data_IF_610770080563
#
_entry.id   IF_610770080563
#
_cell.length_a   1.000
_cell.length_b   1.000
_cell.length_c   1.000
_cell.angle_alpha   90.00
_cell.angle_beta   90.00
_cell.angle_gamma   90.00
#
_symmetry.space_group_name_H-M   'P 1'
#
loop_
_entity.id
_entity.type
_entity.pdbx_description
1 polymer ?
#
# COMPACT_ATOMS: atom_id res chain seq x y z
N UNK A 1 55.93 -4.49 -22.98
CA UNK A 1 56.23 -4.35 -21.22
C UNK A 1 56.31 -3.63 -20.66
N UNK A 2 57.33 -2.64 -20.97
CA UNK A 2 56.99 -1.07 -20.35
C UNK A 2 56.21 -0.17 -20.18
N UNK A 3 55.61 -0.17 -21.13
CA UNK A 3 54.19 1.09 -20.95
C UNK A 3 53.32 0.40 -20.54
N UNK A 4 53.06 -0.89 -19.91
CA UNK A 4 51.93 -0.92 -19.02
C UNK A 4 52.45 -0.56 -17.64
N UNK A 5 53.67 -1.26 -16.89
CA UNK A 5 54.28 -0.66 -16.03
C UNK A 5 54.23 0.82 -15.77
N UNK A 6 54.42 1.31 -16.43
CA UNK A 6 53.90 2.64 -16.50
C UNK A 6 53.05 3.37 -15.87
N UNK A 7 51.79 2.94 -16.66
CA UNK A 7 50.67 3.09 -16.41
C UNK A 7 50.13 2.79 -14.99
N UNK A 8 50.72 1.14 -14.70
CA UNK A 8 49.78 0.91 -13.31
C UNK A 8 50.90 1.23 -12.23
N UNK A 9 52.00 2.40 -12.68
CA UNK A 9 52.70 2.88 -11.26
C UNK A 9 52.20 4.13 -11.54
N UNK A 10 51.56 4.86 -12.49
CA UNK A 10 50.75 6.48 -12.12
C UNK A 10 49.16 5.76 -11.31
N UNK A 11 48.58 4.99 -11.93
CA UNK A 11 47.30 4.84 -11.13
C UNK A 11 47.70 4.99 -9.68
N UNK A 12 48.94 3.90 -9.19
CA UNK A 12 49.35 3.84 -8.20
C UNK A 12 49.65 4.85 -7.47
N UNK A 13 50.12 5.93 -8.05
CA UNK A 13 50.70 6.96 -7.27
C UNK A 13 49.27 7.98 -7.28
N UNK A 14 48.48 7.84 -8.20
CA UNK A 14 47.17 8.60 -8.57
C UNK A 14 46.69 7.88 -7.11
N UNK A 15 46.04 6.50 -6.64
CA UNK A 15 45.65 6.28 -5.49
C UNK A 15 46.01 6.29 -4.38
N UNK A 16 47.41 6.74 -4.19
CA UNK A 16 48.32 7.29 -3.16
C UNK A 16 47.64 8.28 -3.01
N UNK A 17 47.82 9.49 -3.74
CA UNK A 17 47.41 10.61 -3.42
C UNK A 17 45.98 11.09 -3.12
N UNK A 18 45.35 10.02 -3.65
CA UNK A 18 43.57 10.08 -3.23
C UNK A 18 43.65 9.44 -2.37
N UNK A 19 44.70 8.83 -1.48
CA UNK A 19 44.29 7.81 0.05
C UNK A 19 44.98 8.69 0.59
N UNK A 20 45.81 9.64 0.02
CA UNK A 20 46.45 10.99 1.03
C UNK A 20 45.40 11.74 1.36
N UNK A 21 45.20 12.43 0.61
CA UNK A 21 43.63 13.54 0.68
C UNK A 21 42.70 12.87 1.56
N UNK A 22 42.36 11.71 1.48
CA UNK A 22 41.16 11.27 2.01
C UNK A 22 41.74 11.12 3.74
N UNK A 23 42.43 10.46 3.26
CA UNK A 23 43.05 10.39 5.18
C UNK A 23 43.65 11.36 5.82
N UNK A 24 44.00 12.20 5.05
CA UNK A 24 43.98 14.06 5.71
C UNK A 24 42.19 14.42 5.89
N UNK A 25 41.29 13.83 4.98
CA UNK A 25 39.94 14.22 5.54
C UNK A 25 38.96 13.44 7.06
N UNK A 26 40.32 12.09 6.78
CA UNK A 26 39.40 10.83 7.53
C UNK A 26 39.96 11.50 9.08
N UNK A 27 41.31 11.64 9.22
CA UNK A 27 42.57 11.90 10.60
C UNK A 27 41.94 12.81 11.73
N UNK A 28 40.62 12.37 12.38
CA UNK A 28 40.46 13.48 13.47
C UNK A 28 41.49 14.54 13.59
N UNK A 29 41.25 15.52 13.65
CA UNK A 29 41.90 17.04 14.51
C UNK A 29 42.17 16.96 16.15
N UNK A 30 41.06 15.89 16.77
CA UNK A 30 40.86 14.97 18.56
C UNK A 30 40.42 14.45 18.32
N UNK A 31 40.96 13.61 19.44
CA UNK A 31 41.03 12.36 19.91
C UNK A 31 39.44 11.99 20.20
N UNK A 32 38.67 12.86 21.09
CA UNK A 32 37.07 13.18 21.09
C UNK A 32 36.73 14.26 19.98
N UNK A 33 36.46 13.45 19.14
CA UNK A 33 35.51 14.15 17.79
C UNK A 33 34.38 13.06 17.67
N UNK A 34 33.30 13.68 16.79
CA UNK A 34 32.30 12.97 16.51
C UNK A 34 32.21 12.08 15.38
N UNK A 35 33.63 11.99 14.54
CA UNK A 35 34.15 11.45 13.69
C UNK A 35 35.01 9.59 14.12
N UNK A 36 35.14 9.77 15.51
CA UNK A 36 35.65 8.46 16.39
C UNK A 36 34.75 7.73 17.08
N UNK A 37 33.37 8.32 17.04
CA UNK A 37 32.12 7.38 17.58
C UNK A 37 31.77 6.64 16.11
N UNK A 38 31.63 7.31 15.08
CA UNK A 38 31.55 6.75 13.76
C UNK A 38 32.45 5.35 13.24
N UNK A 39 33.54 5.58 13.58
CA UNK A 39 34.69 4.72 13.11
C UNK A 39 34.27 3.51 14.33
N UNK A 40 34.35 3.98 15.27
CA UNK A 40 33.99 2.94 16.34
C UNK A 40 32.47 2.00 16.28
N UNK A 41 31.73 2.78 15.54
CA UNK A 41 30.73 1.97 14.97
C UNK A 41 30.86 1.15 14.04
N UNK A 42 31.27 1.72 12.75
CA UNK A 42 32.16 0.83 12.07
C UNK A 42 32.65 -0.45 12.03
N UNK A 43 33.44 -0.15 13.34
CA UNK A 43 34.13 -1.19 13.70
C UNK A 43 33.93 -2.41 14.37
N UNK A 44 32.71 -1.92 15.67
CA UNK A 44 31.70 -2.70 16.08
C UNK A 44 30.76 -3.56 14.80
N UNK A 45 30.58 -2.88 13.89
CA UNK A 45 29.75 -3.73 12.92
C UNK A 45 30.85 -4.31 12.10
N UNK A 46 31.79 -4.30 11.63
CA UNK A 46 32.75 -5.38 11.20
C UNK A 46 32.54 -6.56 12.27
N UNK A 47 33.22 -6.14 13.28
CA UNK A 47 33.62 -7.39 14.67
C UNK A 47 32.42 -8.12 14.98
N UNK A 48 31.32 -7.35 14.77
CA UNK A 48 30.28 -8.13 14.62
C UNK A 48 29.62 -9.12 13.47
N UNK A 49 30.05 -8.81 12.63
CA UNK A 49 30.30 -9.68 11.35
C UNK A 49 31.24 -11.27 11.56
N UNK A 50 32.35 -11.04 12.12
CA UNK A 50 32.98 -12.34 12.43
C UNK A 50 33.06 -12.53 13.46
N UNK A 51 31.86 -12.05 14.33
CA UNK A 51 31.44 -12.76 15.76
C UNK A 51 30.07 -14.27 15.90
N UNK A 52 30.59 -14.84 16.38
CA UNK A 52 29.61 -15.79 16.79
C UNK A 52 28.37 -16.31 18.10
N UNK A 53 26.88 -16.21 17.89
CA UNK A 53 26.24 -16.15 19.05
C UNK A 53 25.92 -14.94 19.63
N UNK A 54 25.11 -15.14 20.54
CA UNK A 54 24.97 -13.65 21.56
C UNK A 54 25.48 -12.43 21.81
N UNK A 55 26.91 -12.58 21.20
CA UNK A 55 27.99 -11.59 21.16
C UNK A 55 28.00 -10.74 20.40
N UNK A 56 27.28 -11.45 19.07
CA UNK A 56 27.40 -10.69 17.80
C UNK A 56 26.12 -9.54 18.08
N UNK A 57 25.26 -9.51 18.73
CA UNK A 57 23.84 -8.91 18.66
C UNK A 57 24.34 -7.88 19.30
N UNK A 58 25.33 -7.95 20.76
CA UNK A 58 25.98 -7.24 21.74
C UNK A 58 26.62 -6.33 21.19
N UNK A 59 27.58 -6.55 20.11
CA UNK A 59 28.55 -5.80 19.55
C UNK A 59 27.61 -5.10 18.59
N UNK A 60 27.18 -5.82 18.03
CA UNK A 60 26.07 -4.85 16.33
C UNK A 60 25.32 -3.97 17.25
N UNK A 61 24.48 -4.14 18.68
CA UNK A 61 23.79 -2.86 19.47
C UNK A 61 24.97 -2.05 19.70
N UNK A 62 25.83 -2.69 20.01
CA UNK A 62 27.00 -1.07 20.90
C UNK A 62 27.19 -0.40 19.18
N UNK A 63 27.69 -0.97 18.30
CA UNK A 63 27.54 -0.27 17.08
C UNK A 63 26.63 0.47 16.88
N UNK A 64 25.16 -0.03 16.84
CA UNK A 64 24.11 0.95 16.73
C UNK A 64 24.66 2.25 17.69
N UNK A 65 24.55 1.89 18.57
CA UNK A 65 24.73 3.20 19.76
C UNK A 65 25.88 4.11 19.36
N UNK A 66 26.47 3.99 18.87
CA UNK A 66 27.75 4.45 18.55
C UNK A 66 27.75 5.27 17.53
N UNK A 67 27.33 5.10 16.22
CA UNK A 67 26.68 5.69 15.24
C UNK A 67 25.89 6.89 15.51
N UNK A 68 24.68 6.02 16.36
CA UNK A 68 23.14 7.19 16.71
C UNK A 68 24.47 8.36 17.64
N UNK A 69 25.06 8.23 18.64
CA UNK A 69 26.22 9.14 19.23
C UNK A 69 26.78 9.93 18.62
N UNK A 70 27.72 9.13 17.35
CA UNK A 70 27.91 10.06 16.77
C UNK A 70 27.49 11.10 15.59
N UNK A 71 26.49 10.60 14.94
CA UNK A 71 25.50 11.55 14.07
C UNK A 71 24.61 12.28 14.73
N UNK A 72 24.43 12.44 16.22
CA UNK A 72 23.60 12.91 17.20
C UNK A 72 24.81 14.61 17.93
N UNK A 73 25.71 13.81 17.73
CA UNK A 73 27.25 14.98 17.73
C UNK A 73 27.65 15.71 17.32
N UNK A 74 27.78 15.25 15.91
CA UNK A 74 27.68 16.10 14.26
C UNK A 74 26.47 16.86 13.93
N UNK A 75 25.33 16.60 14.35
CA UNK A 75 24.51 17.76 14.45
C UNK A 75 24.25 18.90 15.21
N UNK A 76 24.84 18.63 16.42
CA UNK A 76 25.25 19.37 17.28
C UNK A 76 26.40 20.75 16.80
N UNK A 77 27.47 19.68 16.24
CA UNK A 77 28.42 20.54 15.94
C UNK A 77 28.57 21.44 14.91
N UNK A 78 28.13 21.24 13.82
CA UNK A 78 27.97 21.38 12.31
C UNK A 78 26.57 21.43 11.33
N UNK A 79 25.76 22.31 11.91
CA UNK A 79 23.81 22.80 11.66
C UNK A 79 24.21 22.88 10.01
N UNK A 80 24.50 22.20 9.17
CA UNK A 80 23.71 22.65 8.25
C UNK A 80 22.15 22.58 8.33
N UNK A 81 21.80 23.50 7.76
CA UNK A 81 20.16 23.58 7.78
C UNK A 81 19.55 23.26 6.43
N UNK A 82 18.19 22.84 6.59
CA UNK A 82 17.57 22.50 5.41
C UNK A 82 16.83 23.91 5.45
N UNK A 83 17.39 24.35 3.92
CA UNK A 83 16.39 25.44 2.90
C UNK A 83 14.79 25.30 3.68
N UNK A 84 14.79 26.94 4.02
CA UNK A 84 13.38 27.22 4.91
C UNK A 84 12.83 26.91 6.12
N UNK A 85 13.57 25.60 7.11
CA UNK A 85 13.28 25.38 8.12
C UNK A 85 14.29 25.71 8.97
N UNK A 86 13.97 25.52 10.62
CA UNK A 86 15.15 25.92 11.53
C UNK A 86 15.81 24.19 11.58
N UNK A 87 15.56 23.22 10.79
CA UNK A 87 15.79 21.65 10.88
C UNK A 87 17.11 21.43 10.71
N UNK A 88 18.15 21.43 11.32
CA UNK A 88 19.10 20.68 10.95
C UNK A 88 18.98 19.35 10.12
N UNK A 89 20.09 19.49 9.15
CA UNK A 89 20.31 17.76 8.05
C UNK A 89 20.59 16.95 8.90
N UNK A 90 21.26 17.26 10.03
CA UNK A 90 22.02 15.93 10.92
C UNK A 90 20.44 15.45 11.75
N UNK A 91 19.88 16.52 11.59
CA UNK A 91 18.51 15.72 12.65
C UNK A 91 17.92 14.83 11.96
N UNK A 92 17.45 14.91 10.68
CA UNK A 92 17.03 13.82 9.63
C UNK A 92 17.80 12.72 9.55
N UNK A 93 19.08 12.90 9.01
CA UNK A 93 19.45 11.52 8.89
C UNK A 93 19.39 10.79 10.18
N UNK A 94 19.94 11.56 11.80
CA UNK A 94 19.70 10.87 13.18
C UNK A 94 18.43 10.47 13.62
N UNK A 95 17.36 11.21 12.79
CA UNK A 95 16.23 10.63 13.11
C UNK A 95 15.49 9.21 12.04
N UNK A 96 16.26 9.40 11.35
CA UNK A 96 15.95 7.92 10.15
C UNK A 96 17.03 7.01 11.17
N UNK A 97 18.03 7.15 11.44
CA UNK A 97 19.08 5.86 11.81
C UNK A 97 18.25 5.98 13.21
N UNK A 98 17.73 6.49 13.99
CA UNK A 98 16.73 6.06 15.15
C UNK A 98 15.71 5.03 14.56
N UNK A 99 14.69 5.52 13.54
CA UNK A 99 13.62 4.77 13.58
C UNK A 99 13.67 3.92 12.68
N UNK A 100 15.45 3.35 11.85
CA UNK A 100 15.78 1.74 11.23
C UNK A 100 15.99 1.22 12.75
N UNK A 101 16.75 2.20 13.81
CA UNK A 101 17.19 0.58 14.56
C UNK A 101 16.22 0.75 15.57
N UNK A 102 14.74 1.50 15.97
CA UNK A 102 13.56 0.96 16.55
C UNK A 102 13.08 0.10 15.57
N UNK A 103 12.80 0.22 14.36
CA UNK A 103 11.81 -0.68 13.96
C UNK A 103 12.13 -1.77 12.69
N UNK A 104 13.80 -1.49 12.82
CA UNK A 104 14.83 -2.59 11.50
C UNK A 104 14.64 -3.84 11.54
N UNK A 105 14.43 -4.52 13.05
CA UNK A 105 14.14 -5.65 13.31
C UNK A 105 13.18 -6.74 12.68
N UNK A 106 11.85 -5.91 11.96
CA UNK A 106 10.93 -6.55 11.02
C UNK A 106 11.56 -6.67 9.97
N UNK A 107 11.01 -8.13 9.21
CA UNK A 107 11.66 -8.90 7.73
C UNK A 107 11.43 -7.79 7.04
N UNK A 108 11.66 -6.33 6.85
CA UNK A 108 11.78 -5.53 5.86
C UNK A 108 12.51 -4.47 5.92
N UNK A 109 13.50 -3.79 5.39
CA UNK A 109 14.42 -3.19 5.14
C UNK A 109 13.76 -1.71 5.35
N UNK A 110 12.83 -1.66 5.24
CA UNK A 110 11.64 -0.23 5.06
C UNK A 110 10.62 -0.56 5.39
N UNK A 111 10.14 -1.02 6.41
CA UNK A 111 8.53 -0.72 7.10
C UNK A 111 7.86 0.39 6.92
N UNK A 112 6.81 0.13 6.87
CA UNK A 112 5.49 1.53 6.54
C UNK A 112 5.91 2.38 7.79
N UNK A 113 6.13 2.03 8.76
CA UNK A 113 5.86 2.24 10.21
C UNK A 113 7.06 3.31 10.34
N UNK A 114 8.48 2.52 9.41
CA UNK A 114 9.75 3.40 10.03
C UNK A 114 9.62 5.02 8.90
N UNK A 115 9.18 4.97 7.91
CA UNK A 115 9.16 6.15 6.67
C UNK A 115 7.96 6.96 7.85
N UNK A 116 6.41 6.57 8.40
CA UNK A 116 5.84 7.26 9.00
C UNK A 116 6.44 8.23 10.43
N UNK A 117 6.93 7.44 11.43
CA UNK A 117 7.80 8.14 12.37
C UNK A 117 8.83 9.11 12.34
N UNK A 118 9.65 8.58 10.76
CA UNK A 118 10.77 9.19 10.91
C UNK A 118 10.40 10.55 11.16
N UNK A 119 9.96 11.58 10.49
CA UNK A 119 9.49 12.87 10.95
C UNK A 119 9.99 13.59 12.19
N UNK A 120 8.73 12.87 12.37
CA UNK A 120 8.47 13.48 14.42
C UNK A 120 9.79 13.18 15.05
N UNK A 121 10.29 11.76 14.87
CA UNK A 121 11.72 11.52 15.77
C UNK A 121 12.73 12.63 15.66
N UNK A 122 12.70 12.81 13.96
CA UNK A 122 13.44 13.80 14.05
C UNK A 122 13.15 15.04 14.31
N UNK A 123 12.39 15.44 14.43
CA UNK A 123 11.70 16.90 14.92
C UNK A 123 12.07 17.01 16.70
N UNK A 124 12.15 15.36 17.24
CA UNK A 124 12.36 15.71 18.72
C UNK A 124 13.73 15.82 18.67
N UNK A 125 14.67 15.17 17.93
CA UNK A 125 16.01 15.56 18.17
C UNK A 125 16.16 16.69 17.94
N UNK A 126 15.93 17.29 16.48
CA UNK A 126 16.15 18.81 17.05
C UNK A 126 15.46 19.85 17.83
N UNK A 127 14.81 19.67 18.68
CA UNK A 127 14.49 19.70 20.09
C UNK A 127 15.06 20.21 21.08
N UNK A 128 15.77 18.64 21.20
CA UNK A 128 16.38 18.37 22.69
C UNK A 128 17.51 19.18 22.93
N UNK A 129 18.61 19.66 21.99
CA UNK A 129 19.30 21.30 22.56
C UNK A 129 19.01 22.22 23.01
N UNK A 130 18.19 22.49 22.72
CA UNK A 130 17.27 23.98 22.94
C UNK A 130 16.69 23.84 24.79
N UNK A 131 16.91 22.64 25.19
CA UNK A 131 16.31 22.06 26.42
C UNK A 131 17.57 22.38 27.08
N UNK A 132 18.85 22.31 26.72
CA UNK A 132 20.02 21.82 27.41
C UNK A 132 21.12 23.31 26.98
N UNK A 133 21.00 24.13 27.76
CA UNK A 133 22.18 25.17 27.79
C UNK A 133 23.78 25.23 28.64
N UNK A 134 24.75 24.76 28.01
CA UNK A 134 25.84 24.02 28.54
C UNK A 134 27.21 23.84 27.54
N UNK A 135 28.19 24.82 27.40
CA UNK A 135 29.23 24.52 26.12
C UNK A 135 30.15 24.11 27.20
N UNK A 136 30.71 22.24 26.90
CA UNK A 136 31.99 22.05 27.17
C UNK A 136 32.10 22.01 28.88
N UNK A 137 32.00 20.29 29.77
CA UNK A 137 32.54 20.19 30.71
C UNK A 137 31.78 20.65 32.37
N UNK A 138 30.92 21.51 32.19
CA UNK A 138 30.12 21.84 33.01
C UNK A 138 29.27 21.44 33.16
N UNK A 139 28.21 20.85 34.08
CA UNK A 139 26.55 19.82 34.41
C UNK A 139 25.86 21.00 33.11
N UNK A 140 25.23 20.25 32.15
CA UNK A 140 24.15 20.63 31.59
C UNK A 140 22.69 21.23 32.64
N UNK A 141 22.87 22.04 33.28
CA UNK A 141 21.49 22.70 33.62
C UNK A 141 20.21 22.96 32.64
N UNK A 142 19.39 21.68 33.44
CA UNK A 142 17.94 21.76 32.59
C UNK A 142 17.41 23.08 32.72
N UNK A 143 17.31 24.26 31.98
CA UNK A 143 16.66 24.93 31.75
C UNK A 143 16.09 25.47 31.03
N UNK A 144 14.48 26.29 31.24
CA UNK A 144 13.27 25.50 30.34
C UNK A 144 13.45 26.82 29.09
N UNK A 145 13.46 26.42 28.00
CA UNK A 145 13.38 27.79 26.98
C UNK A 145 12.90 28.45 26.88
N UNK A 146 13.46 30.08 26.43
CA UNK A 146 13.06 31.49 26.23
C UNK A 146 11.39 31.28 25.05
N UNK A 147 10.37 31.66 25.66
CA UNK A 147 9.26 31.69 25.02
C UNK A 147 9.25 31.50 23.03
N UNK A 148 10.30 32.78 22.32
CA UNK A 148 10.44 32.02 21.29
C UNK A 148 10.76 30.87 20.89
N UNK A 149 11.76 30.46 21.48
CA UNK A 149 12.20 29.19 20.81
C UNK A 149 11.07 27.96 21.16
N UNK A 150 10.75 27.90 22.31
CA UNK A 150 9.70 27.06 22.11
C UNK A 150 8.45 27.27 21.09
N UNK A 151 7.72 28.38 20.73
CA UNK A 151 6.67 28.27 19.83
C UNK A 151 7.57 27.67 18.48
N UNK A 152 8.92 27.85 17.92
CA UNK A 152 9.41 26.99 16.62
C UNK A 152 9.66 26.16 16.69
N UNK A 153 10.16 25.29 18.39
CA UNK A 153 9.99 23.51 18.46
C UNK A 153 8.38 22.95 18.54
N UNK A 154 7.52 24.07 18.83
CA UNK A 154 5.62 23.52 18.85
C UNK A 154 5.70 23.31 17.55
N UNK A 155 5.68 24.71 16.76
CA UNK A 155 5.54 24.36 15.13
C UNK A 155 6.15 23.73 14.51
N UNK A 156 7.62 23.15 14.71
CA UNK A 156 8.18 22.07 14.31
C UNK A 156 7.52 20.65 13.89
N UNK A 157 7.52 20.61 15.51
CA UNK A 157 6.92 19.37 15.64
C UNK A 157 5.56 19.20 15.38
N UNK A 158 4.81 20.44 15.25
CA UNK A 158 3.60 20.01 15.10
C UNK A 158 3.46 19.99 13.14
N UNK A 159 4.14 20.45 12.69
CA UNK A 159 4.44 20.19 10.70
C UNK A 159 5.03 18.87 10.71
N UNK A 160 5.87 18.35 11.25
CA UNK A 160 6.34 17.09 11.17
C UNK A 160 5.15 16.11 11.92
N UNK A 161 4.66 16.03 12.36
CA UNK A 161 3.38 15.10 13.02
C UNK A 161 2.31 15.16 11.87
N UNK A 162 2.00 16.11 11.33
CA UNK A 162 1.12 16.68 9.83
C UNK A 162 1.58 15.55 8.73
N UNK A 163 3.18 15.64 8.78
CA UNK A 163 4.04 15.43 7.47
C UNK A 163 3.81 13.56 7.98
N UNK A 164 3.78 13.38 9.19
CA UNK A 164 3.37 11.82 9.90
C UNK A 164 2.02 11.66 9.12
N UNK A 165 1.04 12.15 10.06
CA UNK A 165 -0.33 11.75 9.50
C UNK A 165 -0.72 11.50 7.78
N UNK A 166 0.47 12.64 7.20
CA UNK A 166 -0.19 12.18 5.60
C UNK A 166 0.36 11.04 5.31
N UNK A 167 1.36 10.23 5.67
CA UNK A 167 2.42 9.74 4.88
C UNK A 167 1.38 8.37 5.56
N UNK A 168 1.33 8.07 6.79
CA UNK A 168 0.58 7.12 7.30
C UNK A 168 -0.85 6.75 6.16
N UNK A 169 -1.34 7.71 6.31
CA UNK A 169 -2.53 7.57 5.56
C UNK A 169 -2.29 7.43 4.15
N UNK A 170 -1.24 7.90 3.21
CA UNK A 170 -0.94 7.03 2.04
C UNK A 170 -0.89 5.77 2.25
N UNK A 171 -0.16 5.18 3.04
CA UNK A 171 -0.02 3.81 3.39
C UNK A 171 -1.16 3.37 3.77
N UNK A 172 -1.93 3.72 4.44
CA UNK A 172 -3.40 2.89 4.81
C UNK A 172 -3.75 2.50 3.71
N UNK A 173 -4.57 3.73 2.77
CA UNK A 173 -4.77 3.85 1.70
C UNK A 173 -4.26 3.08 0.50
N UNK A 174 -3.05 3.06 0.36
CA UNK A 174 -2.11 1.82 -1.01
C UNK A 174 -2.69 0.37 -0.39
N UNK A 175 -2.63 0.34 1.28
CA UNK A 175 -3.15 -1.07 1.66
C UNK A 175 -4.44 -1.66 1.00
N UNK A 176 -5.19 -0.18 1.45
CA UNK A 176 -6.68 -0.79 1.00
C UNK A 176 -6.99 -1.47 -0.46
N UNK A 177 -6.39 -0.25 -1.61
CA UNK A 177 -6.47 -0.34 -2.99
C UNK A 177 -5.91 -1.87 -3.43
N UNK A 178 -4.43 -2.05 -2.74
CA UNK A 178 -4.14 -3.72 -2.97
C UNK A 178 -5.33 -4.81 -3.00
N UNK A 179 -5.66 -5.00 -1.50
CA UNK A 179 -6.76 -5.54 -0.70
C UNK A 179 -7.79 -5.76 -1.45
N UNK A 180 -8.52 -4.53 -1.66
CA UNK A 180 -9.75 -3.75 -2.51
C UNK A 180 -9.58 -3.56 -3.76
N UNK A 181 -9.16 -4.10 -4.93
CA UNK A 181 -8.96 -3.75 -6.26
C UNK A 181 -10.29 -2.87 -6.86
N UNK A 182 -11.43 -3.82 -6.33
CA UNK A 182 -12.76 -3.05 -6.94
C UNK A 182 -13.11 -1.52 -6.22
N UNK A 183 -12.19 -1.12 -4.87
CA UNK A 183 -12.52 0.43 -4.79
C UNK A 183 -12.29 0.94 -6.08
N UNK A 184 -11.02 0.88 -6.64
CA UNK A 184 -10.60 1.70 -8.30
C UNK A 184 -12.07 2.08 -8.93
N UNK A 185 -13.11 1.31 -9.11
CA UNK A 185 -14.14 1.38 -9.75
C UNK A 185 -14.96 2.52 -8.96
N UNK A 186 -15.01 2.74 -7.74
CA UNK A 186 -15.68 3.87 -7.43
C UNK A 186 -15.14 5.43 -8.63
N UNK A 187 -15.97 6.29 -8.30
CA UNK A 187 -15.89 7.77 -8.65
C UNK A 187 -15.13 8.50 -7.20
N UNK A 188 -14.37 8.40 -7.13
CA UNK A 188 -13.57 9.54 -5.94
C UNK A 188 -13.67 11.16 -6.62
N UNK A 189 -14.09 11.27 -7.61
CA UNK A 189 -14.44 12.25 -7.99
C UNK A 189 -15.33 13.72 -6.90
N UNK A 190 -15.47 13.52 -6.03
CA UNK A 190 -15.75 14.57 -4.86
C UNK A 190 -14.73 14.06 -3.75
N UNK A 191 -13.25 13.36 -4.00
CA UNK A 191 -12.83 13.59 -2.66
C UNK A 191 -11.70 14.46 -2.95
N UNK A 192 -11.44 15.24 -1.27
CA UNK A 192 -10.79 16.22 -1.62
C UNK A 192 -9.16 15.57 -1.45
N UNK A 193 -9.36 13.86 -0.60
CA UNK A 193 -7.78 14.02 -0.72
C UNK A 193 -7.19 12.69 -1.88
N UNK A 194 -7.84 12.37 -2.28
CA UNK A 194 -7.94 11.29 -3.38
C UNK A 194 -6.96 11.54 -4.87
N UNK A 195 -6.05 12.35 -5.18
CA UNK A 195 -6.07 12.55 -6.67
C UNK A 195 -5.92 11.46 -7.58
N UNK A 196 -6.72 11.30 -8.44
CA UNK A 196 -6.01 10.36 -9.42
C UNK A 196 -5.18 10.67 -10.73
N UNK A 197 -3.83 10.18 -10.42
CA UNK A 197 -2.88 10.37 -11.00
C UNK A 197 -2.83 9.13 -12.55
N UNK A 198 -3.26 8.51 -12.04
CA UNK A 198 -3.67 7.40 -13.49
C UNK A 198 -4.51 7.23 -14.27
N UNK A 199 -4.75 7.65 -15.51
CA UNK A 199 -5.80 7.32 -16.64
C UNK A 199 -6.48 6.32 -16.21
N UNK A 200 -7.71 6.33 -16.22
CA UNK A 200 -9.05 5.88 -15.53
C UNK A 200 -8.58 3.76 -16.59
N UNK A 201 -8.30 3.09 -16.11
CA UNK A 201 -8.05 1.90 -16.01
C UNK A 201 -9.92 1.75 -16.52
N UNK A 202 -10.55 1.31 -17.70
CA UNK A 202 -11.71 0.57 -17.96
C UNK A 202 -12.21 -0.62 -17.27
N UNK A 203 -13.00 -0.09 -15.86
CA UNK A 203 -13.79 -0.41 -15.44
C UNK A 203 -13.23 -1.46 -14.24
N UNK A 204 -13.54 -1.91 -13.22
CA UNK A 204 -13.38 -3.27 -12.29
C UNK A 204 -13.17 -4.06 -12.84
N UNK A 205 -12.18 -5.39 -12.80
CA UNK A 205 -12.68 -6.62 -13.72
C UNK A 205 -13.58 -7.75 -13.14
N UNK A 206 -13.05 -7.74 -11.37
CA UNK A 206 -13.90 -8.33 -10.82
C UNK A 206 -15.46 -8.56 -11.01
N UNK A 207 -16.31 -7.83 -11.02
CA UNK A 207 -17.88 -8.11 -10.92
C UNK A 207 -18.25 -8.40 -12.46
N UNK A 208 -17.20 -8.14 -13.86
CA UNK A 208 -17.37 -8.43 -15.20
C UNK A 208 -17.10 -9.89 -15.00
N UNK A 209 -16.27 -10.27 -14.58
CA UNK A 209 -15.30 -11.39 -14.49
C UNK A 209 -16.14 -12.44 -13.87
N UNK A 210 -16.82 -12.36 -12.77
CA UNK A 210 -17.94 -13.43 -12.14
C UNK A 210 -18.80 -13.37 -12.56
N UNK A 211 -20.02 -12.30 -13.43
CA UNK A 211 -20.93 -12.33 -14.72
C UNK A 211 -20.71 -13.36 -15.66
N UNK A 212 -18.63 -12.73 -16.40
CA UNK A 212 -18.79 -13.55 -17.60
C UNK A 212 -18.12 -15.37 -17.45
N UNK A 213 -17.91 -15.50 -16.04
CA UNK A 213 -18.27 -16.88 -15.74
C UNK A 213 -19.48 -17.78 -15.08
N UNK A 214 -19.75 -17.12 -15.07
CA UNK A 214 -21.30 -17.09 -14.39
C UNK A 214 -22.70 -17.10 -15.73
N UNK A 215 -22.38 -16.38 -16.69
CA UNK A 215 -23.35 -16.87 -17.99
C UNK A 215 -23.38 -18.20 -19.04
N UNK A 216 -22.46 -19.07 -18.39
CA UNK A 216 -22.40 -20.47 -19.24
C UNK A 216 -22.82 -21.53 -18.64
N UNK A 217 -22.87 -20.76 -16.86
CA UNK A 217 -23.34 -22.27 -16.08
C UNK A 217 -24.85 -21.70 -15.93
N UNK A 218 -25.65 -20.26 -16.34
CA UNK A 218 -26.76 -20.52 -16.66
C UNK A 218 -27.42 -20.77 -17.53
N UNK A 219 -26.46 -20.54 -18.92
CA UNK A 219 -26.74 -21.14 -20.23
C UNK A 219 -26.88 -22.69 -19.98
N UNK A 220 -26.55 -23.57 -19.48
CA UNK A 220 -26.37 -24.65 -19.28
C UNK A 220 -27.47 -25.60 -18.43
N UNK A 221 -28.20 -24.35 -17.43
CA UNK A 221 -29.25 -24.88 -16.79
C UNK A 221 -30.42 -24.29 -17.34
N UNK A 222 -30.36 -23.76 -18.34
CA UNK A 222 -31.54 -23.23 -19.22
C UNK A 222 -31.71 -23.54 -20.81
N UNK A 223 -30.51 -23.12 -21.33
CA UNK A 223 -30.60 -24.16 -22.84
C UNK A 223 -31.20 -25.17 -22.94
N UNK A 224 -31.87 -25.66 -23.92
CA UNK A 224 -32.19 -26.76 -24.34
C UNK A 224 -33.35 -27.60 -23.59
N UNK A 225 -33.62 -26.94 -22.17
CA UNK A 225 -34.45 -27.67 -21.46
C UNK A 225 -36.31 -27.41 -21.27
N UNK A 226 -36.72 -28.69 -21.14
CA UNK A 226 -38.66 -28.46 -21.35
C UNK A 226 -39.07 -26.75 -20.82
N UNK A 227 -39.62 -26.14 -21.19
CA UNK A 227 -40.23 -25.29 -20.89
C UNK A 227 -40.89 -24.43 -19.33
N UNK A 228 -41.30 -25.63 -19.33
CA UNK A 228 -41.85 -25.81 -17.27
C UNK A 228 -40.75 -26.66 -16.69
N UNK A 229 -39.71 -26.97 -16.57
CA UNK A 229 -38.56 -26.59 -16.22
C UNK A 229 -37.90 -25.91 -15.87
N UNK A 230 -38.04 -24.65 -16.58
CA UNK A 230 -36.98 -23.31 -17.24
C UNK A 230 -37.86 -22.63 -16.17
N UNK A 231 -39.33 -22.55 -16.35
CA UNK A 231 -41.05 -21.54 -15.31
C UNK A 231 -40.64 -21.64 -13.92
N UNK A 232 -40.14 -23.17 -13.72
CA UNK A 232 -39.95 -23.61 -12.25
C UNK A 232 -38.75 -22.59 -11.55
N UNK A 233 -37.41 -23.24 -12.23
CA UNK A 233 -36.37 -22.74 -12.15
C UNK A 233 -36.24 -20.77 -12.26
N UNK A 234 -36.95 -20.38 -12.88
CA UNK A 234 -37.08 -18.95 -12.58
C UNK A 234 -37.88 -18.14 -11.50
N UNK A 235 -38.92 -18.85 -11.39
CA UNK A 235 -39.96 -18.97 -10.09
C UNK A 235 -38.33 -19.11 -8.60
N UNK A 236 -37.99 -20.24 -8.71
CA UNK A 236 -37.22 -20.38 -7.81
C UNK A 236 -35.73 -19.79 -8.18
N UNK A 237 -35.55 -18.76 -8.99
CA UNK A 237 -34.06 -18.41 -9.06
C UNK A 237 -33.17 -17.53 -8.45
N UNK A 238 -33.91 -17.16 -7.01
CA UNK A 238 -33.31 -16.40 -5.94
C UNK A 238 -32.21 -17.41 -5.14
N UNK A 239 -32.70 -18.80 -5.13
CA UNK A 239 -31.81 -19.45 -4.83
C UNK A 239 -31.17 -20.44 -5.44
N UNK A 240 -31.48 -20.86 -6.55
CA UNK A 240 -30.37 -21.20 -7.81
C UNK A 240 -29.55 -20.49 -8.19
N UNK A 241 -29.59 -19.38 -8.42
CA UNK A 241 -28.76 -18.15 -8.95
C UNK A 241 -27.82 -18.08 -7.94
N UNK A 242 -28.34 -17.57 -6.53
CA UNK A 242 -27.55 -17.41 -5.27
C UNK A 242 -26.09 -18.67 -5.00
N UNK A 243 -27.23 -19.79 -5.53
CA UNK A 243 -25.87 -21.21 -4.95
C UNK A 243 -24.64 -21.27 -6.04
N UNK A 244 -25.18 -20.71 -7.51
CA UNK A 244 -24.68 -20.45 -8.18
C UNK A 244 -23.29 -19.81 -8.35
N UNK A 245 -24.24 -18.44 -8.29
CA UNK A 245 -23.16 -17.17 -7.80
C UNK A 245 -22.53 -17.42 -6.38
N UNK A 246 -22.36 -17.66 -5.73
CA UNK A 246 -21.67 -18.20 -4.36
C UNK A 246 -20.71 -19.16 -4.75
N UNK A 247 -20.83 -20.22 -5.57
CA UNK A 247 -19.72 -21.59 -5.98
C UNK A 247 -19.04 -20.46 -6.87
N UNK A 248 -19.39 -19.81 -7.98
CA UNK A 248 -18.76 -18.89 -8.57
C UNK A 248 -17.56 -18.26 -8.08
N UNK A 249 -18.16 -17.49 -7.42
CA UNK A 249 -17.24 -16.10 -6.92
C UNK A 249 -16.26 -16.88 -5.65
N UNK A 250 -16.43 -18.28 -5.25
CA UNK A 250 -15.51 -18.73 -4.31
C UNK A 250 -14.25 -19.56 -5.32
N UNK A 251 -14.59 -20.39 -6.47
CA UNK A 251 -13.65 -21.07 -7.52
C UNK A 251 -13.00 -19.85 -8.20
N UNK A 252 -13.34 -18.84 -8.20
CA UNK A 252 -12.96 -17.79 -9.44
C UNK A 252 -11.79 -16.24 -8.33
N UNK A 253 -12.23 -16.02 -7.62
CA UNK A 253 -11.87 -15.26 -6.58
C UNK A 253 -10.69 -15.40 -5.72
N UNK A 254 -10.06 -17.09 -5.68
CA UNK A 254 -9.00 -17.33 -5.07
C UNK A 254 -8.82 -17.01 -3.44
N UNK A 255 -7.66 -16.34 -3.02
CA UNK A 255 -7.85 -16.01 -1.48
C UNK A 255 -8.31 -14.81 -1.00
N UNK A 256 -8.77 -13.85 -2.18
CA UNK A 256 -9.04 -12.53 -2.55
C UNK A 256 -10.31 -12.19 -1.19
N UNK A 257 -9.78 -11.17 -0.23
CA UNK A 257 -10.57 -11.19 0.95
C UNK A 257 -12.42 -10.18 0.31
N UNK A 258 -12.27 -9.65 -1.40
CA UNK A 258 -13.19 -9.08 -1.84
C UNK A 258 -14.56 -10.16 -1.73
N UNK A 259 -14.21 -11.52 -1.31
CA UNK A 259 -15.19 -12.69 -1.72
C UNK A 259 -16.53 -12.71 -1.22
N UNK A 260 -16.85 -12.35 0.24
CA UNK A 260 -17.54 -12.29 1.12
C UNK A 260 -18.31 -10.97 0.96
N UNK A 261 -18.00 -9.80 -0.09
CA UNK A 261 -17.97 -8.59 -0.06
C UNK A 261 -19.49 -8.59 -1.66
N UNK A 262 -18.86 -9.55 -2.64
CA UNK A 262 -19.80 -9.79 -3.49
C UNK A 262 -20.94 -11.18 -3.51
N UNK A 263 -22.01 -10.40 -3.96
CA UNK A 263 -23.36 -11.09 -3.96
C UNK A 263 -23.69 -10.99 -5.50
N UNK A 264 -24.52 -12.32 -5.53
CA UNK A 264 -25.26 -12.71 -7.10
C UNK A 264 -26.48 -12.40 -6.85
N UNK A 265 -27.30 -11.76 -7.08
CA UNK A 265 -28.96 -11.84 -7.38
C UNK A 265 -29.64 -11.37 -8.90
N UNK A 266 -30.62 -12.91 -8.70
CA UNK A 266 -31.84 -12.18 -10.26
C UNK A 266 -32.29 -11.30 -9.69
N UNK A 267 -32.93 -10.87 -11.08
CA UNK A 267 -34.34 -10.04 -11.76
C UNK A 267 -34.87 -10.54 -12.59
N UNK A 268 -36.22 -10.95 -11.82
CA UNK A 268 -36.71 -11.97 -13.28
C UNK A 268 -38.10 -10.80 -13.81
N UNK A 269 -38.21 -10.52 -14.82
CA UNK A 269 -39.85 -10.11 -15.17
C UNK A 269 -40.13 -10.54 -16.04
N UNK A 270 -41.38 -10.65 -16.32
CA UNK A 270 -42.26 -11.54 -17.45
C UNK A 270 -42.44 -10.60 -18.53
N UNK A 271 -42.32 -10.85 -19.82
CA UNK A 271 -42.59 -10.16 -21.18
C UNK A 271 -43.51 -11.18 -21.82
N UNK A 272 -44.22 -10.61 -22.69
CA UNK A 272 -45.26 -10.72 -23.46
C UNK A 272 -44.39 -12.07 -24.35
N UNK A 273 -43.56 -12.10 -24.78
CA UNK A 273 -43.04 -13.47 -25.66
C UNK A 273 -41.62 -14.30 -24.30
N UNK A 274 -42.06 -14.31 -23.24
CA UNK A 274 -41.54 -15.43 -22.08
C UNK A 274 -40.49 -15.08 -20.79
N UNK A 275 -39.89 -14.55 -20.74
CA UNK A 275 -38.88 -13.78 -19.44
C UNK A 275 -38.18 -13.31 -19.76
N UNK A 276 -37.46 -11.90 -18.83
CA UNK A 276 -35.88 -11.72 -18.74
C UNK A 276 -35.51 -11.49 -17.32
N UNK A 277 -34.54 -12.73 -17.71
CA UNK A 277 -33.36 -12.57 -16.12
C UNK A 277 -32.50 -11.60 -16.19
N UNK A 278 -32.50 -10.40 -15.45
CA UNK A 278 -31.48 -9.69 -15.52
C UNK A 278 -30.67 -10.68 -13.87
N UNK A 279 -29.36 -10.59 -14.27
CA UNK A 279 -27.97 -11.05 -13.72
C UNK A 279 -27.47 -9.92 -12.75
N UNK A 280 -27.43 -10.36 -11.12
CA UNK A 280 -26.41 -8.72 -10.85
C UNK A 280 -25.77 -8.88 -10.53
N UNK A 281 -24.44 -8.67 -10.52
CA UNK A 281 -23.41 -8.84 -9.33
C UNK A 281 -23.00 -7.47 -8.40
N UNK A 282 -23.55 -7.36 -7.30
CA UNK A 282 -23.46 -6.31 -6.49
C UNK A 282 -22.27 -6.00 -5.42
N UNK A 283 -21.60 -5.55 -5.40
CA UNK A 283 -21.15 -4.65 -4.54
C UNK A 283 -21.06 -4.43 -2.90
N UNK A 284 -21.03 -5.40 -1.79
CA UNK A 284 -21.75 -5.22 -0.25
C UNK A 284 -20.59 -4.48 0.38
N UNK A 285 -19.22 -3.76 -0.55
CA UNK A 285 -18.15 -3.87 0.71
C UNK A 285 -18.13 -2.40 0.82
N UNK A 286 -16.85 -1.13 1.63
CA UNK A 286 -16.58 -0.11 1.31
C UNK A 286 -17.28 0.52 -0.07
N UNK A 287 -17.14 1.30 0.08
CA UNK A 287 -18.29 2.29 -1.48
C UNK A 287 -17.52 3.98 -0.98
N UNK A 288 -17.45 4.90 -1.79
CA UNK A 288 -17.40 6.07 -2.08
C UNK A 288 -18.88 6.99 -1.86
N UNK A 289 -19.88 6.14 -2.63
CA UNK A 289 -21.15 6.31 -2.42
C UNK A 289 -22.20 5.35 -1.53
N UNK A 290 -22.61 6.09 -0.63
CA UNK A 290 -23.53 5.42 0.24
C UNK A 290 -24.71 4.26 -0.54
N UNK A 291 -24.90 4.39 -1.69
CA UNK A 291 -25.69 3.53 -2.49
C UNK A 291 -25.06 2.09 -3.22
N UNK A 292 -24.16 2.28 -2.94
CA UNK A 292 -22.91 1.28 -3.37
C UNK A 292 -22.78 1.13 -4.86
N UNK A 293 -22.54 0.41 -5.80
CA UNK A 293 -22.83 -0.30 -7.10
C UNK A 293 -22.65 -1.36 -7.32
N UNK A 294 -22.78 -1.84 -8.78
CA UNK A 294 -23.63 -2.77 -9.20
C UNK A 294 -23.06 -3.15 -10.91
N UNK A 295 -22.48 -4.65 -11.36
CA UNK A 295 -22.98 -4.89 -12.90
C UNK A 295 -24.12 -5.52 -12.62
N UNK A 296 -24.91 -5.58 -14.17
CA UNK A 296 -25.89 -6.25 -14.66
C UNK A 296 -25.54 -6.43 -15.97
N UNK A 297 -25.99 -7.99 -16.10
CA UNK A 297 -25.97 -8.50 -17.20
C UNK A 297 -27.96 -9.33 -17.62
N UNK A 298 -28.09 -8.93 -18.75
CA UNK A 298 -29.49 -8.82 -19.44
C UNK A 298 -29.69 -10.68 -19.86
N UNK A 299 -30.40 -11.18 -20.04
CA UNK A 299 -30.61 -12.55 -20.88
C UNK A 299 -31.88 -12.75 -20.96
N UNK A 300 -32.31 -12.38 -22.14
CA UNK A 300 -33.76 -12.91 -22.69
C UNK A 300 -34.13 -14.38 -22.71
N UNK A 301 -34.91 -15.32 -22.21
CA UNK A 301 -35.59 -16.55 -22.37
C UNK A 301 -36.44 -16.76 -22.70
N UNK A 302 -37.04 -17.27 -23.73
CA UNK A 302 -38.24 -16.92 -24.72
C UNK A 302 -38.42 -18.93 -24.92
N UNK A 303 -39.59 -19.10 -25.48
CA UNK A 303 -40.21 -20.28 -25.33
C UNK A 303 -39.81 -20.79 -27.06
N UNK A 304 -38.83 -21.84 -27.84
CA UNK A 304 -38.70 -22.51 -28.75
C UNK A 304 -39.14 -23.56 -29.24
N UNK A 305 -39.66 -23.51 -30.37
CA UNK A 305 -40.62 -25.12 -30.78
C UNK A 305 -39.36 -25.81 -31.52
N UNK A 306 -38.92 -26.83 -30.92
CA UNK A 306 -38.00 -27.25 -31.22
C UNK A 306 -38.61 -28.07 -32.48
N UNK A 307 -38.62 -28.32 -33.77
CA UNK A 307 -38.88 -28.85 -35.06
C UNK A 307 -40.47 -29.55 -35.72
N UNK A 308 -40.85 -28.84 -36.68
CA UNK A 308 -42.37 -30.00 -37.35
C UNK A 308 -43.08 -30.40 -36.58
N UNK A 309 -43.19 -30.43 -35.08
CA UNK A 309 -44.71 -31.47 -34.50
C UNK A 309 -44.96 -30.23 -33.62
N UNK A 310 -46.40 -30.41 -34.23
CA UNK A 310 -47.93 -30.05 -33.99
C UNK A 310 -48.13 -30.37 -32.35
N UNK A 311 -47.83 -30.28 -31.33
CA UNK A 311 -47.53 -31.09 -29.66
C UNK A 311 -46.84 -30.18 -28.99
N UNK A 312 -47.93 -29.41 -28.27
CA UNK A 312 -47.37 -28.12 -27.53
C UNK A 312 -46.32 -28.78 -26.13
N UNK A 313 -45.88 -29.75 -26.12
CA UNK A 313 -45.14 -31.10 -25.01
C UNK A 313 -43.68 -30.73 -25.37
N UNK A 314 -43.03 -30.37 -26.59
CA UNK A 314 -41.63 -30.52 -26.76
C UNK A 314 -41.33 -28.65 -27.16
N UNK A 315 -41.84 -27.90 -26.41
CA UNK A 315 -41.26 -26.59 -25.76
C UNK A 315 -40.48 -26.18 -25.75
N UNK A 316 -39.13 -26.05 -26.14
CA UNK A 316 -37.75 -25.98 -25.14
C UNK A 316 -37.28 -24.45 -24.85
N UNK A 317 -36.73 -23.81 -24.18
CA UNK A 317 -36.06 -22.76 -23.54
C UNK A 317 -34.63 -22.09 -24.57
N UNK A 318 -35.01 -21.25 -25.34
CA UNK A 318 -33.87 -20.62 -25.70
C UNK A 318 -33.56 -19.17 -24.88
N UNK A 319 -32.11 -19.18 -24.79
CA UNK A 319 -31.57 -18.02 -24.11
C UNK A 319 -30.57 -17.27 -25.09
N UNK A 320 -31.12 -16.26 -24.52
CA UNK A 320 -30.15 -14.74 -25.32
C UNK A 320 -30.00 -13.76 -24.25
N UNK A 321 -28.45 -14.01 -24.09
CA UNK A 321 -27.91 -13.07 -23.29
C UNK A 321 -27.17 -11.38 -24.08
N UNK A 322 -26.81 -10.39 -23.37
CA UNK A 322 -26.59 -9.06 -23.81
C UNK A 322 -24.90 -9.83 -24.01
N UNK A 323 -24.09 -9.31 -24.96
CA UNK A 323 -22.65 -9.65 -24.95
C UNK A 323 -21.74 -8.95 -24.20
N UNK A 324 -22.26 -7.68 -23.62
CA UNK A 324 -21.73 -6.97 -22.45
C UNK A 324 -22.09 -6.76 -21.21
N UNK A 325 -21.55 -7.03 -20.02
CA UNK A 325 -22.37 -6.75 -18.61
C UNK A 325 -22.08 -4.58 -18.40
N UNK A 326 -23.61 -4.21 -18.17
CA UNK A 326 -23.37 -3.18 -17.90
C UNK A 326 -23.15 -2.74 -16.50
N UNK A 327 -22.15 -1.30 -15.75
CA UNK A 327 -22.05 -0.83 -14.90
C UNK A 327 -22.94 0.13 -14.23
N UNK A 328 -23.31 0.18 -13.25
CA UNK A 328 -24.42 1.10 -13.00
C UNK A 328 -23.86 1.47 -11.16
N UNK A 329 -24.23 2.89 -11.30
CA UNK A 329 -23.66 3.47 -9.80
C UNK A 329 -24.68 3.33 -9.12
N UNK A 330 -25.09 2.99 -7.69
CA UNK A 330 -26.09 3.08 -6.89
C UNK A 330 -26.82 2.22 -6.89
N UNK A 331 -28.12 1.91 -6.22
CA UNK A 331 -28.86 0.48 -5.46
C UNK A 331 -29.17 -0.31 -6.68
N UNK A 332 -29.13 -1.28 -6.18
CA UNK A 332 -29.83 -2.16 -7.55
C UNK A 332 -31.36 -2.21 -7.40
N UNK A 333 -32.04 -2.37 -8.43
CA UNK A 333 -33.10 -2.60 -8.80
C UNK A 333 -33.67 -3.42 -7.37
N UNK A 334 -35.04 -3.16 -7.01
CA UNK A 334 -35.75 -3.57 -6.28
C UNK A 334 -36.10 -5.36 -6.19
N UNK A 335 -36.27 -5.97 -5.64
CA UNK A 335 -36.73 -7.21 -5.43
C UNK A 335 -38.41 -7.45 -5.65
N UNK A 336 -38.85 -7.66 -7.19
CA UNK A 336 -40.06 -7.96 -7.53
C UNK A 336 -40.80 -9.51 -6.72
#
# INVERSE_FOLDING_TARGET
MEFLFKEVLGIFKYIRELFAEVQKFLTPAKAFSWQTLIYLSIFSWVTSYFALGYIKDIIAFCGWLFLLAGTAWYTTDDPLRVPGTFMPVGALITGFLISVFAFGYQKSLLTSKMIVIWPTIAAVVTAIPNFFEGTGRKLAKAKLPKLQDRQKVIILLAWCMLISCWLQFYFVIDKWLKEYPSLRADKFDKSAFVIQVEPRRKQPKTGDLILKKLQPLVNQQIANKPWSEVEKWLLEANQQLGNLGQKTINSNLGSSLEKPLWRVEPRVVNIKSGYRLDILTIWGGPSANSKGYYWQKSCLIEPSNSGNQTDNKNTVARITCDRTSKFKNGSPPPQQ
#
